data_IF_247576656720
#
_entry.id   IF_247576656720
#
_cell.length_a   1.000
_cell.length_b   1.000
_cell.length_c   1.000
_cell.angle_alpha   90.00
_cell.angle_beta   90.00
_cell.angle_gamma   90.00
#
_symmetry.space_group_name_H-M   'P 1'
#
loop_
_entity.id
_entity.type
_entity.pdbx_description
1 polymer ?
#
# COMPACT_ATOMS: atom_id res chain seq x y z
N UNK A 1 10.48 1.35 -45.93
CA UNK A 1 9.73 0.98 -44.16
C UNK A 1 10.77 -0.24 -43.85
N UNK A 2 10.90 0.57 -42.55
CA UNK A 2 11.64 -0.36 -41.44
C UNK A 2 12.50 0.18 -40.14
N UNK A 3 11.19 -0.23 -39.30
CA UNK A 3 11.85 0.95 -37.98
C UNK A 3 10.90 -0.03 -36.88
N UNK A 4 11.16 -1.32 -36.59
CA UNK A 4 10.35 -1.35 -34.92
C UNK A 4 10.87 -2.99 -34.55
N UNK A 5 12.44 -2.83 -34.59
CA UNK A 5 13.34 -3.63 -33.95
C UNK A 5 13.35 -3.05 -32.27
N UNK A 6 12.83 -3.15 -31.57
CA UNK A 6 12.33 -2.80 -29.80
C UNK A 6 14.28 -2.53 -29.74
N UNK A 7 14.64 -1.75 -29.18
CA UNK A 7 15.91 -1.51 -28.59
C UNK A 7 16.54 -2.41 -27.53
N UNK A 8 17.54 -2.60 -27.46
CA UNK A 8 17.99 -3.49 -26.05
C UNK A 8 17.56 -3.31 -24.52
N UNK A 9 17.28 -2.32 -24.63
CA UNK A 9 16.75 -1.62 -23.67
C UNK A 9 15.39 -1.32 -23.11
N UNK A 10 14.28 -1.57 -24.09
CA UNK A 10 13.12 -1.58 -24.05
C UNK A 10 12.65 -2.77 -23.34
N UNK A 11 13.28 -4.06 -24.13
CA UNK A 11 13.44 -5.40 -23.76
C UNK A 11 13.49 -5.73 -22.59
N UNK A 12 14.75 -4.87 -22.15
CA UNK A 12 15.19 -5.28 -20.82
C UNK A 12 14.49 -4.95 -19.71
N UNK A 13 13.43 -3.38 -19.68
CA UNK A 13 12.84 -2.78 -18.97
C UNK A 13 11.44 -3.86 -18.90
N UNK A 14 10.79 -4.31 -20.17
CA UNK A 14 9.25 -5.13 -20.15
C UNK A 14 9.99 -6.49 -19.27
N UNK A 15 11.19 -7.01 -19.34
CA UNK A 15 11.20 -8.09 -18.44
C UNK A 15 11.45 -7.81 -16.59
N UNK A 16 11.99 -6.45 -16.48
CA UNK A 16 11.80 -6.28 -14.95
C UNK A 16 10.80 -6.34 -15.03
N UNK A 17 9.97 -5.47 -15.44
CA UNK A 17 8.35 -5.29 -15.43
C UNK A 17 7.55 -6.64 -14.82
N UNK A 18 7.60 -7.16 -16.09
CA UNK A 18 6.97 -8.95 -15.85
C UNK A 18 7.51 -9.23 -14.62
N UNK A 19 8.92 -9.32 -14.77
CA UNK A 19 9.39 -9.78 -13.03
C UNK A 19 8.53 -9.27 -11.61
N UNK A 20 8.65 -8.03 -11.59
CA UNK A 20 7.55 -7.04 -10.37
C UNK A 20 5.84 -7.56 -10.37
N UNK A 21 5.70 -8.19 -11.82
CA UNK A 21 4.64 -8.23 -11.71
C UNK A 21 4.33 -9.66 -10.98
N UNK A 22 4.86 -10.75 -11.35
CA UNK A 22 5.45 -11.78 -10.79
C UNK A 22 6.11 -11.75 -9.41
N UNK A 23 6.55 -10.94 -8.58
CA UNK A 23 6.83 -11.04 -7.30
C UNK A 23 5.46 -10.38 -6.57
N UNK A 24 4.69 -9.26 -7.27
CA UNK A 24 3.44 -8.59 -6.35
C UNK A 24 2.33 -10.23 -6.24
N UNK A 25 2.36 -11.34 -7.30
CA UNK A 25 1.78 -12.20 -7.18
C UNK A 25 2.43 -12.87 -6.15
N UNK A 26 3.52 -13.41 -5.68
CA UNK A 26 3.92 -14.15 -4.88
C UNK A 26 3.40 -13.49 -3.55
N UNK A 27 3.66 -12.05 -3.45
CA UNK A 27 3.38 -11.64 -2.23
C UNK A 27 1.79 -11.16 -1.93
N UNK A 28 0.78 -11.81 -2.89
CA UNK A 28 -0.69 -11.88 -2.22
C UNK A 28 -1.20 -13.29 -1.53
N UNK A 29 -1.87 -12.69 -0.56
CA UNK A 29 -2.70 -14.10 -0.23
C UNK A 29 -3.42 -15.42 -1.04
N UNK A 30 -2.98 -16.63 -1.00
CA UNK A 30 -3.89 -17.62 -1.75
C UNK A 30 -5.36 -17.27 -1.99
N UNK A 31 -6.10 -16.63 -1.22
CA UNK A 31 -7.00 -16.37 -1.90
C UNK A 31 -7.97 -15.76 -2.50
N UNK A 32 -6.82 -14.39 -2.65
CA UNK A 32 -6.34 -13.20 -3.25
C UNK A 32 -5.70 -13.75 -4.60
N UNK A 33 -4.95 -14.91 -4.94
CA UNK A 33 -4.20 -15.16 -6.12
C UNK A 33 -5.85 -16.10 -6.91
N UNK A 34 -6.67 -16.57 -6.14
CA UNK A 34 -7.56 -17.32 -7.01
C UNK A 34 -8.75 -16.60 -7.59
N UNK A 35 -8.62 -15.63 -7.44
CA UNK A 35 -9.26 -14.62 -8.11
C UNK A 35 -9.01 -13.57 -9.27
N UNK A 36 -7.79 -14.04 -9.36
CA UNK A 36 -6.90 -13.92 -10.75
C UNK A 36 -7.15 -14.62 -12.51
N UNK A 37 -8.00 -16.03 -11.96
CA UNK A 37 -8.00 -16.59 -12.90
C UNK A 37 -6.74 -16.91 -13.75
N UNK A 38 -5.62 -17.27 -13.18
CA UNK A 38 -4.52 -17.11 -13.84
C UNK A 38 -4.40 -19.12 -14.15
N UNK A 39 -3.52 -19.02 -15.53
CA UNK A 39 -2.88 -20.21 -15.63
C UNK A 39 -2.71 -21.05 -15.05
N UNK A 40 -3.09 -22.58 -14.93
CA UNK A 40 -2.50 -23.57 -13.82
C UNK A 40 -0.75 -23.31 -13.72
N UNK A 41 -0.50 -23.78 -14.98
CA UNK A 41 1.88 -23.52 -14.74
C UNK A 41 2.03 -22.09 -13.95
N UNK A 42 0.89 -21.13 -13.98
CA UNK A 42 1.55 -19.67 -13.92
C UNK A 42 1.16 -19.81 -12.00
N UNK A 43 -0.20 -20.41 -11.95
CA UNK A 43 -0.27 -20.74 -10.14
C UNK A 43 0.52 -21.83 -9.56
N UNK A 44 0.94 -22.61 -10.35
CA UNK A 44 1.51 -23.80 -9.72
C UNK A 44 3.39 -23.07 -9.28
N UNK A 45 3.82 -22.40 -10.40
CA UNK A 45 5.01 -21.84 -10.08
C UNK A 45 4.61 -20.31 -9.00
N UNK A 46 4.25 -19.76 -9.01
CA UNK A 46 3.60 -19.20 -7.80
C UNK A 46 3.72 -19.21 -6.34
N UNK A 47 2.93 -20.38 -6.04
CA UNK A 47 2.82 -21.43 -5.09
C UNK A 47 3.92 -21.79 -4.40
N UNK A 48 4.78 -22.12 -5.64
CA UNK A 48 6.40 -23.09 -5.26
C UNK A 48 7.36 -21.92 -5.13
N UNK A 49 6.96 -20.77 -5.62
CA UNK A 49 7.51 -19.39 -5.05
C UNK A 49 7.75 -19.13 -3.90
N UNK A 50 6.37 -19.36 -3.31
CA UNK A 50 6.14 -18.86 -2.07
C UNK A 50 6.25 -19.64 -0.64
N UNK A 51 6.69 -20.97 -1.64
CA UNK A 51 7.65 -21.82 -0.62
C UNK A 51 9.38 -21.88 -0.30
N UNK A 52 9.82 -21.13 -1.19
CA UNK A 52 11.60 -21.19 -1.25
C UNK A 52 11.83 -20.08 -0.35
N UNK A 53 12.49 -20.26 0.65
CA UNK A 53 12.91 -19.78 1.95
C UNK A 53 14.50 -18.76 1.17
N UNK A 54 15.17 -19.89 0.25
CA UNK A 54 16.44 -19.67 0.04
C UNK A 54 16.40 -18.36 -0.90
N UNK A 55 16.92 -16.93 -1.02
CA UNK A 55 17.30 -15.93 -1.94
C UNK A 55 17.57 -16.42 -2.99
N UNK A 56 18.72 -17.03 -3.54
CA UNK A 56 18.80 -17.21 -4.77
C UNK A 56 17.98 -17.94 -5.74
N UNK A 57 17.17 -19.28 -4.81
CA UNK A 57 16.68 -19.78 -5.49
C UNK A 57 14.79 -19.80 -5.51
N UNK A 58 14.64 -18.07 -4.60
CA UNK A 58 13.72 -17.55 -4.98
C UNK A 58 13.55 -16.38 -6.35
N UNK A 59 14.85 -15.73 -6.49
CA UNK A 59 15.16 -14.80 -7.36
C UNK A 59 14.90 -15.97 -8.93
N UNK A 60 15.70 -17.02 -8.92
CA UNK A 60 15.52 -17.95 -10.01
C UNK A 60 14.45 -17.95 -10.45
N UNK A 61 13.03 -18.70 -9.40
CA UNK A 61 11.82 -18.69 -9.61
C UNK A 61 10.94 -17.47 -10.27
N UNK A 62 11.14 -16.42 -9.26
CA UNK A 62 11.01 -15.34 -10.28
C UNK A 62 11.06 -14.71 -11.89
N UNK A 63 11.72 -14.92 -11.97
CA UNK A 63 12.43 -15.32 -13.64
C UNK A 63 12.19 -16.19 -14.07
N UNK A 64 11.88 -17.66 -13.88
CA UNK A 64 11.30 -18.39 -14.40
C UNK A 64 9.48 -17.97 -14.65
N UNK A 65 8.86 -17.45 -13.73
CA UNK A 65 7.48 -16.74 -13.27
C UNK A 65 7.38 -15.77 -14.92
N UNK A 66 8.58 -14.74 -14.90
CA UNK A 66 8.65 -13.49 -15.76
C UNK A 66 8.80 -14.46 -16.83
N UNK A 67 9.38 -15.22 -17.26
CA UNK A 67 9.32 -15.92 -18.47
C UNK A 67 7.99 -16.51 -19.01
N UNK A 68 7.42 -17.35 -18.49
CA UNK A 68 6.06 -17.66 -18.45
C UNK A 68 4.64 -16.65 -18.94
N UNK A 69 5.27 -15.73 -17.91
CA UNK A 69 4.29 -14.26 -18.21
C UNK A 69 4.39 -14.09 -19.62
N UNK A 70 5.45 -13.77 -20.44
CA UNK A 70 5.70 -13.14 -21.53
C UNK A 70 4.45 -13.93 -22.88
N UNK A 71 3.89 -15.19 -22.29
CA UNK A 71 2.91 -15.55 -23.09
C UNK A 71 1.52 -15.86 -22.77
N UNK A 72 1.55 -15.05 -21.76
CA UNK A 72 0.14 -14.85 -21.38
C UNK A 72 -0.62 -13.32 -21.58
N UNK A 73 -1.73 -12.85 -21.26
CA UNK A 73 -2.21 -11.96 -21.01
C UNK A 73 -1.83 -11.46 -20.13
N UNK A 74 -1.19 -10.20 -19.76
CA UNK A 74 -0.75 -9.44 -18.68
C UNK A 74 -1.45 -8.21 -18.61
N UNK A 75 -2.01 -7.92 -19.00
CA UNK A 75 -2.97 -6.59 -19.04
C UNK A 75 -3.81 -6.98 -18.15
N UNK A 76 -4.79 -8.11 -18.37
CA UNK A 76 -5.31 -8.50 -17.21
C UNK A 76 -5.30 -8.34 -15.93
N UNK A 77 -4.09 -9.14 -15.46
CA UNK A 77 -3.44 -9.13 -14.43
C UNK A 77 -2.97 -7.93 -13.71
N UNK A 78 -2.32 -7.39 -14.95
CA UNK A 78 -1.99 -5.70 -14.13
C UNK A 78 -3.16 -4.92 -13.42
N UNK A 79 -3.93 -4.77 -14.54
CA UNK A 79 -5.04 -4.39 -14.10
C UNK A 79 -5.50 -4.78 -12.81
N UNK A 80 -5.77 -5.80 -12.93
CA UNK A 80 -6.03 -6.47 -11.27
C UNK A 80 -5.74 -6.22 -9.98
N UNK A 81 -4.12 -5.92 -10.65
CA UNK A 81 -3.04 -5.95 -9.21
C UNK A 81 -3.26 -4.62 -8.80
N UNK A 82 -3.50 -3.56 -9.82
CA UNK A 82 -3.53 -1.95 -9.86
C UNK A 82 -4.96 -1.51 -8.96
N UNK A 83 -6.26 -2.63 -9.34
CA UNK A 83 -7.17 -2.45 -8.46
C UNK A 83 -7.09 -2.88 -6.56
N UNK A 84 -6.55 -4.53 -6.54
CA UNK A 84 -5.70 -4.71 -5.38
C UNK A 84 -5.03 -3.31 -4.54
N UNK A 85 -3.70 -2.86 -5.42
CA UNK A 85 -3.65 -1.69 -4.55
C UNK A 85 -3.90 -0.55 -4.32
N UNK A 86 -4.83 -0.41 -5.08
CA UNK A 86 -5.85 1.09 -5.03
C UNK A 86 -6.53 1.05 -3.68
N UNK A 87 -6.65 2.01 -2.75
CA UNK A 87 -6.89 1.95 -1.09
C UNK A 87 -8.63 1.84 -1.69
N UNK A 88 -9.54 1.34 -0.97
CA UNK A 88 -10.91 0.95 -1.06
C UNK A 88 -11.97 2.57 -0.76
N UNK A 89 -12.55 2.84 -1.62
CA UNK A 89 -13.27 3.73 -0.93
C UNK A 89 -13.48 4.15 0.37
N UNK A 90 -13.89 3.42 0.77
CA UNK A 90 -13.37 3.47 2.90
C UNK A 90 -12.48 3.62 3.17
N UNK A 91 -11.23 2.96 2.51
CA UNK A 91 -9.82 3.79 3.23
C UNK A 91 -9.32 4.64 2.83
N UNK A 92 -10.27 5.32 1.35
CA UNK A 92 -9.55 6.90 1.09
C UNK A 92 -10.35 8.04 2.41
N UNK A 93 -11.97 7.67 2.39
CA UNK A 93 -12.98 8.39 3.28
C UNK A 93 -12.26 8.64 4.11
N UNK A 94 -11.48 7.52 5.06
CA UNK A 94 -10.87 7.36 6.68
C UNK A 94 -9.60 8.53 6.68
N UNK A 95 -9.14 8.17 5.16
CA UNK A 95 -7.51 8.88 5.19
C UNK A 95 -8.23 10.41 5.38
N UNK A 96 -9.34 11.14 4.77
CA UNK A 96 -9.64 11.97 4.27
C UNK A 96 -10.49 12.51 5.74
N UNK A 97 -10.83 11.90 6.31
CA UNK A 97 -11.33 12.31 8.02
C UNK A 97 -10.35 12.36 8.38
N UNK A 98 -9.56 11.71 8.28
CA UNK A 98 -8.39 12.22 9.42
C UNK A 98 -7.71 13.25 9.28
N UNK A 99 -7.31 13.43 8.13
CA UNK A 99 -6.86 14.94 7.48
C UNK A 99 -7.74 16.18 8.16
N UNK A 100 -8.83 16.07 8.21
CA UNK A 100 -9.96 17.05 8.44
C UNK A 100 -9.82 16.90 9.77
N UNK A 101 -9.95 15.97 10.91
CA UNK A 101 -10.12 15.82 11.91
C UNK A 101 -8.61 16.76 13.46
N UNK A 102 -7.55 15.83 12.06
CA UNK A 102 -5.94 16.68 12.64
C UNK A 102 -6.10 18.04 12.47
N UNK A 103 -6.53 18.60 11.65
CA UNK A 103 -5.98 20.14 11.06
C UNK A 103 -7.02 21.09 11.85
N UNK A 104 -8.35 20.29 12.16
CA UNK A 104 -9.97 21.10 13.16
C UNK A 104 -8.96 20.87 14.49
N UNK A 105 -8.51 19.95 14.76
CA UNK A 105 -7.67 19.92 16.12
C UNK A 105 -6.42 21.02 16.54
N UNK A 106 -5.85 21.57 15.66
CA UNK A 106 -4.84 22.22 15.45
C UNK A 106 -5.34 23.52 15.32
N UNK A 107 -6.31 23.74 14.57
CA UNK A 107 -6.67 25.19 14.40
C UNK A 107 -7.74 25.45 15.64
N UNK A 108 -8.41 24.45 16.31
CA UNK A 108 -9.52 25.15 17.21
C UNK A 108 -9.29 23.98 18.49
N UNK A 109 -8.77 24.60 19.76
CA UNK A 109 -8.91 24.00 20.95
C UNK A 109 -10.30 23.38 21.52
N UNK A 110 -11.75 23.78 21.10
CA UNK A 110 -12.40 23.23 21.48
C UNK A 110 -12.85 21.65 20.63
N UNK A 111 -12.33 21.73 19.40
CA UNK A 111 -12.66 20.42 18.94
C UNK A 111 -11.86 19.56 19.69
N UNK A 112 -10.60 19.54 20.24
CA UNK A 112 -10.11 18.46 21.04
C UNK A 112 -11.28 17.97 22.31
N UNK A 113 -12.37 19.20 22.73
CA UNK A 113 -13.24 17.84 24.27
C UNK A 113 -14.43 17.58 22.89
N UNK A 114 -14.88 17.99 21.71
CA UNK A 114 -15.44 17.25 20.81
C UNK A 114 -15.13 15.40 20.76
N UNK A 115 -13.76 15.85 19.87
CA UNK A 115 -13.13 14.76 19.72
C UNK A 115 -12.28 13.69 20.93
N UNK A 116 -12.40 14.04 22.57
CA UNK A 116 -12.57 13.30 23.44
C UNK A 116 -13.76 12.11 23.44
N UNK A 117 -15.00 13.07 23.41
CA UNK A 117 -16.01 12.89 23.97
C UNK A 117 -16.59 12.02 22.38
N UNK A 118 -16.14 11.91 21.18
CA UNK A 118 -16.18 10.88 20.66
C UNK A 118 -15.09 9.12 20.88
N UNK A 119 -13.62 9.50 21.30
CA UNK A 119 -12.98 8.59 21.55
C UNK A 119 -12.27 8.32 22.48
N UNK A 120 -13.31 8.27 23.65
CA UNK A 120 -12.92 8.15 25.08
C UNK A 120 -11.79 7.33 25.48
N UNK A 121 -11.53 6.45 24.77
CA UNK A 121 -10.39 5.27 25.14
C UNK A 121 -9.26 6.18 24.46
N UNK A 122 -8.84 7.32 23.95
CA UNK A 122 -7.85 8.13 23.68
C UNK A 122 -7.07 8.54 24.54
N UNK A 123 -6.07 8.52 23.97
CA UNK A 123 -4.71 8.95 25.34
C UNK A 123 -4.96 10.48 25.33
N UNK A 124 -5.60 10.98 26.45
CA UNK A 124 -5.60 12.81 26.03
C UNK A 124 -4.97 13.46 25.90
N UNK A 125 -3.56 13.04 26.69
CA UNK A 125 -2.62 13.56 27.43
C UNK A 125 -1.44 13.99 25.90
N UNK A 126 -1.18 12.88 25.80
CA UNK A 126 -0.53 12.32 24.54
C UNK A 126 -1.08 13.23 23.48
N UNK A 127 -2.72 13.19 23.12
CA UNK A 127 -2.71 13.94 22.04
C UNK A 127 -2.92 15.54 22.25
N UNK A 128 -3.17 15.90 23.20
CA UNK A 128 -2.58 17.69 23.71
C UNK A 128 -1.57 18.41 23.54
N UNK A 129 -0.57 16.99 24.11
CA UNK A 129 0.80 17.19 23.35
C UNK A 129 1.14 17.67 22.10
N UNK A 130 0.74 16.14 21.16
CA UNK A 130 0.90 16.73 19.81
C UNK A 130 0.50 17.96 18.97
N UNK A 131 -0.99 18.37 19.52
CA UNK A 131 -1.60 19.16 18.82
C UNK A 131 -0.38 20.47 19.75
N UNK A 132 -0.23 20.98 20.25
CA UNK A 132 0.88 22.23 21.05
C UNK A 132 1.91 21.45 20.00
N UNK A 133 2.91 20.87 20.23
CA UNK A 133 3.71 20.40 19.19
C UNK A 133 3.86 20.76 17.77
N UNK A 134 2.34 20.58 17.34
CA UNK A 134 2.38 21.25 15.87
C UNK A 134 2.10 22.51 15.59
N UNK A 135 1.06 23.31 16.58
CA UNK A 135 1.24 24.92 16.46
C UNK A 135 2.02 25.55 16.67
N UNK A 136 3.42 24.96 17.35
CA UNK A 136 4.68 25.53 17.66
C UNK A 136 5.32 25.51 16.25
N UNK A 137 6.38 26.68 16.30
CA UNK A 137 6.95 27.23 15.23
C UNK A 137 7.53 26.00 14.08
N UNK A 138 7.83 26.53 13.09
CA UNK A 138 7.60 25.33 12.12
C UNK A 138 9.25 24.71 11.91
N UNK A 139 9.18 23.98 13.20
CA UNK A 139 10.67 23.02 13.22
C UNK A 139 10.50 21.83 12.60
N UNK A 140 11.42 21.39 12.80
CA UNK A 140 11.84 19.80 12.56
C UNK A 140 10.55 18.64 13.38
N UNK A 141 10.87 19.56 14.39
CA UNK A 141 9.80 18.74 15.49
C UNK A 141 8.34 18.54 15.17
N UNK A 142 7.84 19.76 14.81
CA UNK A 142 6.43 20.34 14.44
C UNK A 142 5.85 19.15 13.05
N UNK A 143 6.93 19.29 12.16
CA UNK A 143 6.68 17.90 11.03
C UNK A 143 6.60 16.62 11.66
N UNK A 144 6.94 15.97 12.75
CA UNK A 144 7.16 14.73 13.10
C UNK A 144 5.70 14.82 13.91
N UNK A 145 5.86 15.53 15.49
CA UNK A 145 4.32 16.02 15.59
C UNK A 145 3.51 15.52 14.83
N UNK A 146 3.12 16.56 13.86
CA UNK A 146 2.00 16.28 12.64
C UNK A 146 1.66 15.09 12.04
N UNK A 147 2.62 14.27 11.66
CA UNK A 147 2.83 12.96 11.18
C UNK A 147 2.49 12.06 12.45
N UNK A 148 2.63 12.36 13.13
CA UNK A 148 2.45 11.04 14.78
C UNK A 148 0.96 11.54 15.00
N UNK A 149 0.24 13.14 14.96
CA UNK A 149 -1.17 13.05 14.87
C UNK A 149 -2.03 12.44 14.06
N UNK A 150 -1.89 12.68 12.93
CA UNK A 150 -2.20 11.76 11.64
C UNK A 150 -2.45 10.51 12.08
N UNK A 151 -1.17 10.31 12.29
CA UNK A 151 -1.66 8.09 12.31
C UNK A 151 -1.92 8.11 14.05
N UNK A 152 -1.72 8.91 14.91
CA UNK A 152 -2.98 8.42 16.24
C UNK A 152 -4.44 8.73 15.86
N UNK A 153 -4.63 9.38 15.07
CA UNK A 153 -6.54 9.56 14.58
C UNK A 153 -6.73 8.49 13.65
N UNK A 154 -5.41 8.57 12.22
CA UNK A 154 -6.20 7.10 11.74
C UNK A 154 -6.46 6.16 12.33
N UNK A 155 -5.52 5.53 13.69
CA UNK A 155 -5.87 4.31 13.98
C UNK A 155 -7.12 4.35 14.98
N UNK A 156 -7.29 5.66 15.87
CA UNK A 156 -8.77 5.60 16.28
C UNK A 156 -9.97 5.61 15.36
N UNK A 157 -9.45 5.83 14.27
CA UNK A 157 -10.77 5.94 13.29
C UNK A 157 -11.19 4.45 12.93
N UNK A 158 -9.99 3.53 12.69
CA UNK A 158 -9.80 2.43 12.39
C UNK A 158 -10.50 1.95 13.01
N UNK A 159 -10.53 1.33 14.43
CA UNK A 159 -10.83 1.01 15.61
C UNK A 159 -12.15 1.25 15.85
N UNK A 160 -12.71 2.17 15.47
CA UNK A 160 -14.32 2.61 15.54
C UNK A 160 -14.93 1.91 13.63
N UNK A 161 -14.45 1.03 13.33
CA UNK A 161 -15.05 0.74 12.03
C UNK A 161 -15.42 -0.28 12.04
N UNK A 162 -14.58 -1.38 12.89
CA UNK A 162 -14.42 -2.91 13.57
C UNK A 162 -15.46 -2.78 14.48
#
# INVERSE_FOLDING_TARGET
MDSSRPSKTKLKKEMEDLQKIGESLVDLPKDLLKKFDLPDSLMHEILEAKNITQNGAKRRQLQFIGKIMRHIDIDSIRNQLEQIKQPSAGKVKLLHKAESWRNKLIDNEESFKDFIKIYPHSDSSELQTLIIDCRGTLTSKSKISYRKLFKTISTLLEEKID
#
